data_IF_019419979690
#
_entry.id   IF_019419979690
#
_cell.length_a   1.000
_cell.length_b   1.000
_cell.length_c   1.000
_cell.angle_alpha   90.00
_cell.angle_beta   90.00
_cell.angle_gamma   90.00
#
_symmetry.space_group_name_H-M   'P 1'
#
loop_
_entity.id
_entity.type
_entity.pdbx_description
1 polymer ?
#
# COMPACT_ATOMS: atom_id res chain seq x y z
N UNK A 1 -16.75 -4.74 -59.90
CA UNK A 1 -17.00 -3.82 -58.88
C UNK A 1 -16.74 -4.61 -57.67
N UNK A 2 -16.11 -6.10 -56.97
CA UNK A 2 -16.06 -6.55 -55.96
C UNK A 2 -14.90 -6.27 -55.71
N UNK A 3 -13.62 -6.38 -55.92
CA UNK A 3 -12.28 -6.09 -54.85
C UNK A 3 -12.13 -4.54 -54.36
N UNK A 4 -12.30 -3.60 -54.66
CA UNK A 4 -12.03 -2.07 -54.57
C UNK A 4 -12.77 -2.28 -52.56
N UNK A 5 -14.13 -2.87 -51.91
CA UNK A 5 -14.70 -2.71 -51.26
C UNK A 5 -14.11 -3.72 -50.00
N UNK A 6 -13.91 -4.77 -50.40
CA UNK A 6 -12.88 -6.02 -49.57
C UNK A 6 -12.19 -5.10 -48.59
N UNK A 7 -11.00 -4.41 -49.95
CA UNK A 7 -10.12 -3.76 -49.14
C UNK A 7 -9.88 -2.83 -48.25
N UNK A 8 -10.96 -1.90 -48.27
CA UNK A 8 -11.24 -1.27 -47.41
C UNK A 8 -12.30 -1.28 -46.11
N UNK A 9 -12.62 -2.51 -45.94
CA UNK A 9 -13.69 -2.90 -44.61
C UNK A 9 -11.95 -3.69 -43.99
N UNK A 10 -11.35 -4.43 -44.43
CA UNK A 10 -9.93 -4.90 -43.64
C UNK A 10 -9.18 -3.87 -43.27
N UNK A 11 -8.88 -2.79 -43.51
CA UNK A 11 -8.38 -1.96 -43.51
C UNK A 11 -8.87 -0.91 -41.74
N UNK A 12 -10.16 -0.72 -41.96
CA UNK A 12 -10.87 -0.23 -41.24
C UNK A 12 -10.85 -0.69 -39.67
N UNK A 13 -11.01 -2.28 -40.06
CA UNK A 13 -10.54 -3.24 -38.81
C UNK A 13 -9.70 -3.32 -38.06
N UNK A 14 -8.35 -3.31 -38.96
CA UNK A 14 -6.98 -3.16 -38.41
C UNK A 14 -6.76 -1.52 -37.59
N UNK A 15 -7.25 -0.66 -38.30
CA UNK A 15 -7.25 0.47 -37.68
C UNK A 15 -7.96 0.77 -36.39
N UNK A 16 -9.46 0.21 -36.42
CA UNK A 16 -9.78 -0.05 -34.94
C UNK A 16 -9.10 -0.76 -33.78
N UNK A 17 -8.44 -2.12 -34.03
CA UNK A 17 -7.67 -2.61 -32.95
C UNK A 17 -6.74 -2.21 -32.41
N UNK A 18 -5.73 -1.19 -32.81
CA UNK A 18 -5.20 -0.36 -32.18
C UNK A 18 -5.20 0.82 -31.82
N UNK A 19 -6.46 0.64 -31.49
CA UNK A 19 -7.06 2.05 -30.95
C UNK A 19 -7.17 2.29 -29.40
N UNK A 20 -7.57 0.84 -28.95
CA UNK A 20 -7.95 0.58 -27.45
C UNK A 20 -6.85 0.20 -26.44
N UNK A 21 -5.75 0.05 -26.80
CA UNK A 21 -4.39 -0.02 -25.94
C UNK A 21 -4.11 1.32 -25.16
N UNK A 22 -5.20 2.16 -24.26
CA UNK A 22 -4.94 3.14 -23.76
C UNK A 22 -3.96 2.20 -22.57
N UNK A 23 -2.36 1.72 -22.55
CA UNK A 23 -1.66 1.80 -21.99
C UNK A 23 -1.31 2.90 -20.70
N UNK A 24 -2.32 3.19 -19.66
CA UNK A 24 -2.30 3.61 -18.51
C UNK A 24 -0.78 3.52 -18.06
N UNK A 25 0.42 3.54 -18.76
CA UNK A 25 1.57 3.28 -18.03
C UNK A 25 1.57 4.20 -17.17
N UNK A 26 1.32 3.46 -15.72
CA UNK A 26 2.24 3.89 -14.60
C UNK A 26 3.41 4.02 -14.36
N UNK A 27 3.95 5.46 -14.78
CA UNK A 27 5.61 5.40 -14.85
C UNK A 27 5.94 4.11 -13.45
N UNK A 28 6.91 3.26 -13.68
CA UNK A 28 7.30 2.47 -12.87
C UNK A 28 7.70 2.67 -11.59
N UNK A 29 8.24 3.71 -11.65
CA UNK A 29 9.18 4.08 -10.83
C UNK A 29 8.93 5.67 -10.24
N UNK A 30 7.71 6.16 -10.02
CA UNK A 30 7.46 7.33 -8.98
C UNK A 30 6.87 7.15 -7.67
N UNK A 31 7.40 7.41 -6.90
CA UNK A 31 7.08 7.28 -5.47
C UNK A 31 5.63 7.32 -5.35
N UNK A 32 4.78 6.53 -4.60
CA UNK A 32 3.70 6.38 -4.05
C UNK A 32 3.65 7.26 -2.73
N UNK A 33 2.80 8.21 -2.36
CA UNK A 33 2.83 8.80 -1.50
C UNK A 33 1.20 8.68 -1.23
N UNK A 34 0.80 8.42 0.09
CA UNK A 34 -0.60 8.77 0.44
C UNK A 34 -0.73 8.71 1.98
N UNK A 35 -2.43 9.28 2.20
CA UNK A 35 -2.66 9.29 3.68
C UNK A 35 -3.60 8.04 4.21
N UNK A 36 -3.21 7.91 5.03
CA UNK A 36 -4.28 6.81 5.87
C UNK A 36 -4.83 7.11 7.62
N UNK A 37 -5.85 6.82 7.83
CA UNK A 37 -6.45 6.75 8.82
C UNK A 37 -7.06 5.37 9.49
N UNK A 38 -6.66 4.81 10.91
CA UNK A 38 -6.86 3.72 11.18
C UNK A 38 -7.37 4.27 12.78
N UNK A 39 -7.85 2.80 12.71
CA UNK A 39 -8.28 2.28 14.37
C UNK A 39 -8.20 1.20 14.69
N UNK A 40 -7.50 0.33 16.05
CA UNK A 40 -7.43 -0.78 16.75
C UNK A 40 -8.71 -1.35 17.43
N UNK A 41 -8.97 -2.16 16.69
CA UNK A 41 -10.03 -2.95 17.40
C UNK A 41 -10.07 -3.81 17.86
N UNK A 42 -8.38 -4.28 18.98
CA UNK A 42 -8.52 -5.41 19.85
C UNK A 42 -7.53 -6.28 19.24
N UNK A 43 -7.37 -6.59 18.32
CA UNK A 43 -7.36 -7.81 17.63
C UNK A 43 -5.70 -7.29 16.56
N UNK A 44 -6.39 -6.25 15.59
CA UNK A 44 -5.29 -5.29 14.69
C UNK A 44 -5.84 -4.24 14.63
N UNK A 45 -4.85 -3.24 13.49
CA UNK A 45 -5.67 -1.94 12.48
C UNK A 45 -5.91 -1.69 11.61
N UNK A 46 -6.97 -1.29 11.21
CA UNK A 46 -7.89 -1.35 9.98
C UNK A 46 -8.12 0.68 9.62
N UNK A 47 -8.31 0.38 8.62
CA UNK A 47 -8.59 1.73 8.12
C UNK A 47 -8.95 2.13 6.86
N UNK A 48 -8.43 2.95 6.06
CA UNK A 48 -8.39 3.90 5.14
C UNK A 48 -7.21 4.21 4.09
N UNK A 49 -6.87 3.86 3.04
CA UNK A 49 -6.16 4.91 2.20
C UNK A 49 -6.92 5.96 1.16
N UNK A 50 -6.30 7.13 1.50
CA UNK A 50 -7.00 8.37 0.39
C UNK A 50 -5.80 8.71 -0.09
N UNK A 51 -6.26 10.23 -0.75
CA UNK A 51 -4.99 10.99 -1.94
C UNK A 51 -4.41 10.36 -2.70
N UNK A 52 -4.35 9.32 -2.93
CA UNK A 52 -3.26 8.95 -3.62
C UNK A 52 -3.62 7.69 -4.72
N UNK A 53 -2.49 6.87 -5.60
CA UNK A 53 -3.33 5.88 -6.53
C UNK A 53 -3.52 4.71 -5.63
N UNK A 54 -3.57 4.12 -4.44
CA UNK A 54 -3.78 3.24 -3.23
C UNK A 54 -4.82 3.47 -2.80
N UNK A 55 -5.82 4.35 -3.25
CA UNK A 55 -7.06 4.56 -2.20
C UNK A 55 -8.03 3.10 -1.95
N UNK A 56 -8.44 3.04 -0.84
CA UNK A 56 -9.32 1.63 -0.68
C UNK A 56 -8.42 1.42 0.65
N UNK A 57 -8.74 0.12 1.48
CA UNK A 57 -9.12 -0.30 2.29
C UNK A 57 -7.49 -1.21 3.07
N UNK A 58 -7.27 -0.62 3.96
CA UNK A 58 -5.47 -0.91 4.80
C UNK A 58 -5.69 -1.73 6.01
N UNK A 59 -5.10 -2.66 6.54
CA UNK A 59 -5.14 -3.77 7.80
C UNK A 59 -3.71 -3.83 7.66
N UNK A 60 -3.54 -3.95 9.28
CA UNK A 60 -1.77 -4.44 9.83
C UNK A 60 -1.94 -5.53 10.97
N UNK A 61 -1.96 -6.88 10.36
CA UNK A 61 -1.97 -7.90 11.62
C UNK A 61 -0.50 -7.74 12.36
N UNK A 62 -0.61 -8.04 13.29
CA UNK A 62 0.46 -8.72 14.11
C UNK A 62 1.78 -9.50 13.38
N UNK A 63 2.67 -9.80 13.01
CA UNK A 63 3.50 -10.96 12.80
C UNK A 63 3.55 -12.13 13.77
N UNK A 64 3.00 -13.51 13.45
CA UNK A 64 3.00 -14.21 14.15
C UNK A 64 4.06 -14.72 14.34
N UNK A 65 5.43 -14.83 13.39
CA UNK A 65 6.78 -15.16 13.78
C UNK A 65 7.43 -14.31 14.31
N UNK A 66 7.10 -12.74 14.94
CA UNK A 66 7.71 -11.96 15.27
C UNK A 66 7.61 -10.99 16.41
N UNK A 67 7.08 -11.68 17.87
CA UNK A 67 6.22 -10.87 18.79
C UNK A 67 7.06 -9.24 18.86
N UNK A 68 5.94 -8.35 19.29
CA UNK A 68 6.47 -7.27 19.75
C UNK A 68 6.95 -6.98 21.24
N UNK A 69 7.57 -6.22 21.11
CA UNK A 69 8.16 -6.21 22.77
C UNK A 69 8.55 -4.55 22.76
N UNK A 70 8.98 -4.53 24.29
CA UNK A 70 9.28 -3.16 24.57
C UNK A 70 10.67 -3.37 25.38
N UNK A 71 11.29 -2.13 25.03
CA UNK A 71 12.83 -1.60 24.91
C UNK A 71 13.25 -0.34 26.18
N UNK A 72 12.73 -0.34 27.38
CA UNK A 72 12.15 1.18 27.96
C UNK A 72 11.18 0.88 27.73
N UNK A 73 11.25 2.20 26.95
CA UNK A 73 10.14 3.26 26.81
C UNK A 73 9.56 3.35 24.55
N UNK A 74 10.47 2.12 24.43
CA UNK A 74 10.48 2.15 22.91
C UNK A 74 9.16 0.80 22.59
N UNK A 75 8.65 0.89 22.07
CA UNK A 75 7.74 -0.24 21.53
C UNK A 75 8.76 -0.92 19.95
N UNK A 76 8.56 -1.74 19.95
CA UNK A 76 9.31 -2.58 18.57
C UNK A 76 8.22 -2.86 18.16
N UNK A 77 7.69 -3.07 16.72
CA UNK A 77 6.87 -3.67 16.20
C UNK A 77 6.86 -4.38 14.97
N UNK A 78 6.45 -5.48 14.70
CA UNK A 78 6.57 -6.28 13.87
C UNK A 78 4.99 -6.73 12.86
N UNK A 79 4.84 -6.37 12.05
CA UNK A 79 3.21 -6.45 11.24
C UNK A 79 3.43 -6.92 9.85
N UNK A 80 2.20 -7.30 9.34
CA UNK A 80 1.54 -7.85 7.99
C UNK A 80 0.87 -6.76 7.89
N UNK A 81 1.06 -5.95 6.62
CA UNK A 81 -0.22 -4.84 5.64
C UNK A 81 -0.83 -5.91 4.83
N UNK A 82 -2.01 -5.53 4.95
CA UNK A 82 -2.92 -5.53 3.38
C UNK A 82 -3.16 -5.15 2.88
N UNK A 83 -3.18 -3.89 1.58
CA UNK A 83 -3.69 -3.20 1.13
C UNK A 83 -4.79 -3.50 -0.59
N UNK A 84 -5.94 -3.10 -0.21
CA UNK A 84 -6.98 -3.76 -0.90
C UNK A 84 -7.22 -2.08 -1.72
N UNK A 85 -7.05 -1.86 -2.77
CA UNK A 85 -7.09 -0.60 -3.57
C UNK A 85 -8.74 -0.50 -4.30
N UNK A 86 -9.55 0.11 -3.93
CA UNK A 86 -11.08 0.12 -4.65
C UNK A 86 -10.77 0.21 -6.23
N UNK A 87 -9.52 0.60 -6.86
CA UNK A 87 -9.27 -0.20 -8.25
C UNK A 87 -9.33 -1.41 -8.36
N UNK A 88 -9.04 -2.37 -7.54
CA UNK A 88 -9.06 -3.71 -7.67
C UNK A 88 -7.56 -4.30 -7.13
N UNK A 89 -7.74 -5.55 -7.19
CA UNK A 89 -5.84 -6.54 -6.52
C UNK A 89 -5.76 -6.45 -5.36
N UNK A 90 -4.80 -6.61 -4.99
CA UNK A 90 -4.43 -6.95 -3.07
C UNK A 90 -3.07 -6.65 -3.34
N UNK A 91 -2.16 -5.57 -2.19
CA UNK A 91 -0.97 -5.46 -2.02
C UNK A 91 -0.68 -6.31 -1.02
N UNK A 92 0.47 -6.93 -0.43
CA UNK A 92 0.88 -7.29 0.77
C UNK A 92 1.88 -7.27 1.22
N UNK A 93 2.66 -7.05 2.50
CA UNK A 93 3.94 -6.70 2.51
C UNK A 93 4.20 -7.32 4.18
N UNK A 94 5.45 -6.80 4.56
CA UNK A 94 5.66 -6.69 5.71
C UNK A 94 5.84 -5.15 6.28
N UNK A 95 6.37 -4.60 7.96
CA UNK A 95 6.67 -4.01 8.33
C UNK A 95 7.68 -3.87 9.68
N UNK A 96 8.62 -3.70 9.97
CA UNK A 96 8.73 -3.29 11.44
C UNK A 96 9.36 -2.08 11.60
N UNK A 97 8.78 -1.86 12.95
CA UNK A 97 8.83 -0.46 13.41
C UNK A 97 9.29 -0.03 14.99
N UNK A 98 9.14 1.18 15.04
CA UNK A 98 9.36 1.21 16.69
C UNK A 98 8.80 2.45 16.83
N UNK A 99 7.92 2.82 17.85
CA UNK A 99 7.24 3.55 18.49
C UNK A 99 7.47 4.16 19.83
N UNK A 100 7.52 5.24 20.52
CA UNK A 100 7.77 6.00 21.29
C UNK A 100 6.40 6.50 22.43
N UNK A 101 6.42 5.35 23.68
CA UNK A 101 5.15 5.57 24.27
C UNK A 101 4.78 6.64 25.85
N UNK A 102 4.90 7.96 24.86
CA UNK A 102 4.89 9.09 25.39
C UNK A 102 3.99 9.87 24.27
N UNK A 103 3.08 10.71 25.46
CA UNK A 103 2.23 11.58 24.25
C UNK A 103 1.86 12.79 23.77
N UNK A 104 1.74 12.73 22.60
CA UNK A 104 1.68 11.50 21.62
C UNK A 104 2.47 10.57 21.60
N UNK A 105 1.68 9.33 21.29
CA UNK A 105 2.78 7.95 20.64
C UNK A 105 3.03 8.35 18.91
N UNK A 106 4.82 8.01 19.14
CA UNK A 106 4.85 8.20 17.45
C UNK A 106 5.34 7.06 17.23
N UNK A 107 5.41 7.16 15.82
CA UNK A 107 6.06 5.89 15.43
C UNK A 107 6.41 5.83 14.39
N UNK A 108 7.49 5.03 13.62
CA UNK A 108 7.69 4.79 12.47
C UNK A 108 7.99 3.59 11.66
N UNK A 109 7.63 2.98 10.67
CA UNK A 109 8.12 1.65 10.28
C UNK A 109 8.88 1.19 8.70
N UNK A 110 9.57 0.52 8.47
CA UNK A 110 9.98 0.10 7.24
C UNK A 110 9.58 -1.23 6.89
N UNK A 111 9.14 -1.29 5.73
CA UNK A 111 9.14 -2.83 4.84
C UNK A 111 9.31 -3.15 3.73
N UNK A 112 8.65 -4.35 3.20
CA UNK A 112 8.67 -4.53 1.64
C UNK A 112 7.30 -4.68 1.74
N UNK A 113 7.25 -4.77 -0.34
CA UNK A 113 5.51 -5.03 -0.60
C UNK A 113 6.39 -6.68 -0.87
N UNK A 114 5.53 -7.80 -0.40
CA UNK A 114 6.16 -8.76 -0.55
C UNK A 114 5.20 -10.00 -1.61
N UNK A 115 3.74 -9.65 -1.90
CA UNK A 115 3.05 -9.95 -2.68
C UNK A 115 2.13 -8.77 -3.58
N UNK A 116 1.87 -9.28 -4.60
CA UNK A 116 0.69 -8.27 -4.68
C UNK A 116 -0.25 -9.02 -6.21
N UNK A 117 -1.62 -8.47 -6.52
CA UNK A 117 -2.07 -9.27 -7.43
C UNK A 117 -1.98 -7.65 -8.57
N UNK A 118 -2.49 -8.11 -9.99
CA UNK A 118 -3.04 -7.34 -10.70
C UNK A 118 -4.08 -6.47 -10.49
N UNK A 119 -3.84 -4.91 -10.65
CA UNK A 119 -2.90 -4.47 -11.77
C UNK A 119 -0.84 -3.97 -10.90
N UNK A 120 -1.12 -4.04 -9.94
CA UNK A 120 -0.10 -3.87 -8.86
C UNK A 120 1.26 -5.08 -8.58
N UNK A 121 1.44 -5.70 -9.33
CA UNK A 121 2.39 -6.63 -9.58
C UNK A 121 3.74 -6.15 -10.02
N UNK A 122 3.31 -5.03 -10.11
CA UNK A 122 5.04 -4.42 -10.36
C UNK A 122 5.34 -3.59 -9.18
N UNK A 123 4.75 -3.70 -7.83
CA UNK A 123 5.10 -3.29 -6.85
C UNK A 123 5.98 -4.05 -6.08
N UNK A 124 6.10 -5.47 -6.12
CA UNK A 124 6.62 -6.30 -5.32
C UNK A 124 7.93 -5.97 -5.21
N UNK A 125 8.78 -6.36 -4.30
CA UNK A 125 10.21 -6.12 -3.55
C UNK A 125 10.59 -4.29 -3.65
N UNK A 126 9.21 -3.95 -3.58
CA UNK A 126 9.43 -2.09 -3.26
C UNK A 126 9.77 -2.20 -1.49
N UNK A 127 10.33 -0.90 -1.97
CA UNK A 127 9.81 -0.14 0.08
C UNK A 127 8.81 0.12 0.39
N UNK A 128 8.79 -0.25 1.56
CA UNK A 128 6.89 0.52 2.40
C UNK A 128 7.91 1.22 3.62
N UNK A 129 7.59 2.56 3.58
CA UNK A 129 7.20 3.40 4.54
C UNK A 129 6.23 3.77 5.38
N UNK A 130 6.33 3.85 7.18
CA UNK A 130 5.14 4.78 7.07
C UNK A 130 5.49 5.36 8.72
N UNK A 131 5.06 6.36 8.74
CA UNK A 131 4.72 7.16 9.89
C UNK A 131 3.86 8.14 10.54
N UNK A 132 3.35 7.87 11.71
CA UNK A 132 2.23 8.67 12.09
C UNK A 132 2.02 8.83 13.78
N UNK A 133 0.97 8.97 14.43
CA UNK A 133 1.04 9.54 15.45
C UNK A 133 -0.67 9.03 15.92
N UNK A 134 -0.35 7.70 17.19
CA UNK A 134 -1.75 7.85 18.00
C UNK A 134 -2.11 8.32 18.71
N UNK A 135 -3.06 8.28 18.93
CA UNK A 135 -3.71 8.32 20.40
C UNK A 135 -3.29 7.87 21.52
N UNK A 136 -3.31 7.67 22.71
CA UNK A 136 -2.40 7.35 23.77
C UNK A 136 -2.48 6.01 24.37
N UNK A 137 -1.97 5.10 23.74
CA UNK A 137 -1.88 3.92 24.04
C UNK A 137 -1.85 3.29 25.21
N UNK A 138 -1.64 4.38 26.42
CA UNK A 138 -2.11 3.56 27.69
C UNK A 138 -3.25 4.29 28.62
N UNK A 139 -4.28 5.07 27.98
CA UNK A 139 -5.97 5.40 28.20
C UNK A 139 -6.47 4.59 27.59
N UNK A 140 -6.99 3.37 28.57
CA UNK A 140 -7.65 2.47 28.10
C UNK A 140 -9.21 3.26 27.45
N UNK A 141 -9.45 4.56 27.87
CA UNK A 141 -10.55 5.34 27.83
C UNK A 141 -10.69 6.33 26.46
N UNK A 142 -9.58 6.41 25.57
CA UNK A 142 -9.22 6.71 24.03
C UNK A 142 -9.12 5.33 23.49
N UNK A 143 -10.22 5.54 22.42
CA UNK A 143 -10.02 4.75 21.27
C UNK A 143 -8.80 4.68 20.84
N UNK A 144 -7.75 3.78 20.08
CA UNK A 144 -6.43 3.59 19.67
C UNK A 144 -6.94 4.25 18.21
N UNK A 145 -6.47 4.96 17.59
CA UNK A 145 -6.43 5.92 16.23
C UNK A 145 -5.43 6.45 16.20
N UNK A 146 -5.50 6.36 14.49
CA UNK A 146 -4.15 7.27 13.64
C UNK A 146 -5.00 7.85 12.48
N UNK A 147 -4.66 9.17 13.00
CA UNK A 147 -5.16 10.70 11.49
C UNK A 147 -3.82 10.65 10.75
N UNK A 148 -4.13 10.89 9.44
CA UNK A 148 -3.27 11.23 8.28
C UNK A 148 -1.52 10.68 8.69
N UNK A 149 -1.83 9.15 8.66
CA UNK A 149 -0.50 8.98 9.06
C UNK A 149 0.34 8.76 7.42
N UNK A 150 1.63 9.53 7.11
CA UNK A 150 2.16 9.14 5.83
C UNK A 150 2.72 7.77 5.74
N UNK A 151 2.01 7.14 4.85
CA UNK A 151 2.71 5.74 3.99
C UNK A 151 3.02 5.71 2.37
N UNK A 152 4.34 5.80 2.03
CA UNK A 152 5.51 5.75 0.99
C UNK A 152 5.48 4.27 0.44
N UNK A 153 5.31 4.14 -1.09
CA UNK A 153 5.99 2.80 -1.46
C UNK A 153 7.02 3.59 -2.58
N UNK A 154 8.45 2.95 -2.51
CA UNK A 154 9.15 3.62 -3.20
C UNK A 154 9.76 2.57 -4.08
N UNK A 155 10.40 2.68 -5.34
CA UNK A 155 11.30 1.06 -5.85
C UNK A 155 12.19 1.26 -5.19
N UNK A 156 13.15 -0.29 -5.04
CA UNK A 156 14.31 -0.80 -4.68
C UNK A 156 15.49 -0.25 -5.39
N UNK A 157 15.92 0.75 -4.63
CA UNK A 157 17.25 1.39 -5.54
C UNK A 157 18.58 0.04 -5.81
N UNK A 158 17.90 -1.21 -5.77
CA UNK A 158 18.74 -2.64 -6.57
C UNK A 158 17.95 -3.59 -6.69
N UNK A 159 18.53 -4.14 -7.41
CA UNK A 159 17.22 -5.65 -7.61
C UNK A 159 17.64 -6.60 -6.35
N UNK A 160 16.32 -7.30 -5.75
CA UNK A 160 16.91 -8.23 -4.60
C UNK A 160 18.11 -9.35 -5.48
N UNK A 161 18.94 -10.01 -4.73
CA UNK A 161 19.43 -10.65 -5.53
C UNK A 161 18.70 -12.54 -5.56
#
# INVERSE_FOLDING_TARGET
MKKGLLMLITALVITLLFASFSTVAAEPNAPILCFVDMEYNGDHWEGEVHECSLEGNIRFDPDPDNPSYLAGKTLHFFELFTIEPDSGGVIQGNTVGVGHLYEPFHFRANGWVTNATEPWTGLIGNKYFEMGTSTDPLDPLIPLTVEDMTMRIVPAQQPMP
#
